data_IF_120151189144
#
_entry.id   IF_120151189144
#
_cell.length_a   1.000
_cell.length_b   1.000
_cell.length_c   1.000
_cell.angle_alpha   90.00
_cell.angle_beta   90.00
_cell.angle_gamma   90.00
#
_symmetry.space_group_name_H-M   'P 1'
#
loop_
_entity.id
_entity.type
_entity.pdbx_description
1 polymer ?
#
# COMPACT_ATOMS: atom_id res chain seq x y z
N UNK A 1 -14.16 30.05 42.65
CA UNK A 1 -13.78 29.12 41.71
C UNK A 1 -14.18 28.92 40.74
N UNK A 2 -13.86 29.71 39.18
CA UNK A 2 -14.39 29.99 38.54
C UNK A 2 -14.04 28.50 37.66
N UNK A 3 -15.31 28.14 36.70
CA UNK A 3 -15.56 27.02 36.21
C UNK A 3 -15.09 27.40 34.78
N UNK A 4 -13.69 26.94 34.28
CA UNK A 4 -13.60 26.87 33.18
C UNK A 4 -14.22 25.78 32.24
N UNK A 5 -15.44 26.73 31.37
CA UNK A 5 -16.20 26.02 30.84
C UNK A 5 -15.27 26.02 29.65
N UNK A 6 -14.42 24.94 29.03
CA UNK A 6 -14.01 25.51 27.84
C UNK A 6 -14.60 24.33 26.76
N UNK A 7 -15.52 24.98 25.74
CA UNK A 7 -16.01 23.74 24.67
C UNK A 7 -15.26 23.34 24.07
N UNK A 8 -15.12 21.84 24.41
CA UNK A 8 -14.80 20.52 23.34
C UNK A 8 -15.50 20.40 22.39
N UNK A 9 -15.03 20.57 21.44
CA UNK A 9 -15.83 20.66 20.13
C UNK A 9 -15.43 20.96 18.85
N UNK A 10 -14.52 20.97 17.95
CA UNK A 10 -14.81 21.62 16.45
C UNK A 10 -13.08 20.27 16.14
N UNK A 11 -13.02 19.41 16.26
CA UNK A 11 -12.30 18.47 15.14
C UNK A 11 -13.07 18.63 14.25
N UNK A 12 -12.68 18.96 13.32
CA UNK A 12 -13.13 18.95 11.81
C UNK A 12 -12.43 17.57 11.03
N UNK A 13 -13.96 16.79 10.65
CA UNK A 13 -13.39 15.81 10.73
C UNK A 13 -13.09 15.92 8.98
N UNK A 14 -11.73 15.40 8.28
CA UNK A 14 -11.65 15.64 6.74
C UNK A 14 -12.85 14.55 6.40
N UNK A 15 -12.89 15.94 4.98
CA UNK A 15 -14.42 14.63 4.04
C UNK A 15 -13.32 13.72 3.52
N UNK A 16 -14.34 12.66 3.86
CA UNK A 16 -13.87 11.21 3.49
C UNK A 16 -14.24 10.52 1.85
N UNK A 17 -12.95 11.30 1.32
CA UNK A 17 -12.75 10.91 0.11
C UNK A 17 -12.80 9.60 -0.55
N UNK A 18 -13.91 9.12 -0.67
CA UNK A 18 -14.24 7.58 -1.04
C UNK A 18 -13.08 7.48 -2.53
N UNK A 19 -12.18 6.50 -2.21
CA UNK A 19 -10.87 6.30 -3.13
C UNK A 19 -11.50 5.53 -4.01
N UNK A 20 -11.45 6.37 -5.38
CA UNK A 20 -11.80 5.35 -6.38
C UNK A 20 -10.75 3.83 -6.35
N UNK A 21 -12.10 2.94 -7.35
CA UNK A 21 -11.91 1.72 -7.10
C UNK A 21 -10.35 1.22 -8.08
N UNK A 22 -9.19 0.70 -7.92
CA UNK A 22 -8.22 0.08 -8.62
C UNK A 22 -9.14 -0.74 -9.65
N UNK A 23 -8.03 -0.04 -10.54
CA UNK A 23 -7.94 -1.25 -11.94
C UNK A 23 -7.52 -2.59 -11.79
N UNK A 24 -8.02 -3.19 -12.70
CA UNK A 24 -7.51 -4.36 -13.20
C UNK A 24 -6.03 -4.68 -12.73
N UNK A 25 -5.31 -4.19 -13.29
CA UNK A 25 -3.98 -3.91 -13.61
C UNK A 25 -3.40 -3.85 -12.31
N UNK A 26 -3.83 -2.66 -11.83
CA UNK A 26 -3.21 -2.56 -10.24
C UNK A 26 -3.42 -3.18 -9.25
N UNK A 27 -4.92 -4.37 -9.36
CA UNK A 27 -5.11 -5.14 -8.42
C UNK A 27 -4.44 -6.35 -8.23
N UNK A 28 -3.87 -7.10 -9.93
CA UNK A 28 -3.12 -7.89 -10.47
C UNK A 28 -1.54 -7.80 -10.09
N UNK A 29 -1.28 -6.48 -9.73
CA UNK A 29 0.27 -6.13 -9.66
C UNK A 29 0.28 -6.35 -8.05
N UNK A 30 -0.91 -5.43 -7.33
CA UNK A 30 -0.56 -5.68 -5.97
C UNK A 30 -0.69 -7.07 -5.31
N UNK A 31 -1.57 -7.58 -6.30
CA UNK A 31 -1.46 -9.27 -5.24
C UNK A 31 -0.04 -9.89 -6.14
N UNK A 32 0.24 -9.98 -6.98
CA UNK A 32 1.90 -10.27 -7.66
C UNK A 32 2.86 -9.75 -6.81
N UNK A 33 2.90 -8.95 -6.10
CA UNK A 33 3.91 -8.34 -5.67
C UNK A 33 4.01 -8.65 -4.43
N UNK A 34 2.74 -8.91 -3.70
CA UNK A 34 2.30 -9.04 -2.09
C UNK A 34 3.35 -10.82 -2.32
N UNK A 35 2.88 -11.92 -3.39
CA UNK A 35 3.44 -12.95 -3.43
C UNK A 35 4.33 -13.41 -3.65
N UNK A 36 5.16 -12.41 -4.25
CA UNK A 36 6.68 -12.17 -4.50
C UNK A 36 7.78 -11.66 -3.91
N UNK A 37 7.24 -10.60 -2.91
CA UNK A 37 8.20 -9.75 -1.64
C UNK A 37 8.63 -10.49 -0.52
N UNK A 38 8.30 -11.95 -0.21
CA UNK A 38 9.05 -13.02 0.79
C UNK A 38 10.18 -13.11 0.36
N UNK A 39 10.50 -13.37 -1.38
CA UNK A 39 11.67 -14.40 -1.77
C UNK A 39 12.45 -12.76 -1.65
N UNK A 40 12.40 -11.93 -1.51
CA UNK A 40 13.40 -10.62 -2.55
C UNK A 40 13.93 -10.12 -1.15
N UNK A 41 13.13 -10.71 -0.02
CA UNK A 41 13.40 -9.71 1.89
C UNK A 41 14.64 -11.21 1.95
N UNK A 42 15.00 -10.22 3.02
CA UNK A 42 16.22 -10.79 4.27
C UNK A 42 15.05 -11.20 5.27
N UNK A 43 15.61 -12.10 6.52
CA UNK A 43 15.00 -12.58 7.44
C UNK A 43 14.39 -11.54 8.36
N UNK A 44 15.11 -10.25 8.29
CA UNK A 44 15.35 -9.07 8.91
C UNK A 44 14.09 -7.77 8.30
N UNK A 45 13.59 -8.57 6.98
CA UNK A 45 12.48 -7.43 6.73
C UNK A 45 13.19 -6.43 5.70
N UNK A 46 14.41 -6.59 5.63
CA UNK A 46 15.11 -5.65 4.49
C UNK A 46 15.09 -6.23 3.63
N UNK A 47 15.44 -5.11 2.16
CA UNK A 47 15.91 -5.94 0.82
C UNK A 47 17.09 -6.14 1.05
N UNK A 48 16.91 -7.94 -0.29
CA UNK A 48 18.12 -8.09 -0.77
C UNK A 48 18.74 -7.15 -1.17
N UNK A 49 20.03 -6.79 -1.98
CA UNK A 49 20.60 -6.67 -3.09
C UNK A 49 20.19 -6.23 -4.14
N UNK A 50 19.48 -5.35 -4.78
CA UNK A 50 18.34 -4.85 -5.98
C UNK A 50 17.09 -5.95 -5.76
N UNK A 51 17.11 -6.56 -4.60
CA UNK A 51 16.22 -7.46 -4.15
C UNK A 51 14.82 -6.81 -5.10
N UNK A 52 14.49 -5.36 -4.18
CA UNK A 52 13.35 -4.08 -4.59
C UNK A 52 13.31 -3.98 -6.51
N UNK A 53 14.15 -4.17 -6.79
CA UNK A 53 14.29 -3.92 -8.32
C UNK A 53 13.92 -4.90 -9.19
N UNK A 54 13.98 -6.27 -8.64
CA UNK A 54 13.84 -7.64 -9.37
C UNK A 54 12.16 -7.75 -8.74
N UNK A 55 11.99 -7.74 -7.28
CA UNK A 55 10.59 -7.86 -7.32
C UNK A 55 9.50 -6.79 -8.20
N UNK A 56 9.78 -5.55 -8.65
CA UNK A 56 9.31 -5.03 -9.26
C UNK A 56 9.11 -5.46 -10.44
N UNK A 57 10.31 -5.72 -11.20
CA UNK A 57 10.22 -6.66 -12.29
C UNK A 57 9.50 -7.66 -12.65
N UNK A 58 9.59 -8.36 -11.90
CA UNK A 58 9.06 -10.15 -11.78
C UNK A 58 7.41 -9.39 -11.63
N UNK A 59 6.77 -8.66 -10.91
CA UNK A 59 5.41 -8.49 -10.63
C UNK A 59 5.21 -7.34 -11.64
N UNK A 60 5.40 -6.87 -12.51
CA UNK A 60 4.76 -6.44 -14.19
C UNK A 60 4.83 -7.39 -14.46
N UNK A 61 5.68 -8.44 -14.78
CA UNK A 61 5.59 -9.28 -15.64
C UNK A 61 4.45 -10.21 -15.52
N UNK A 62 4.04 -10.36 -14.07
CA UNK A 62 3.29 -11.36 -13.91
C UNK A 62 2.03 -10.58 -13.63
N UNK A 63 1.76 -9.13 -13.98
CA UNK A 63 0.85 -8.65 -13.98
C UNK A 63 0.11 -8.64 -15.16
N UNK A 64 0.92 -8.42 -16.39
CA UNK A 64 0.93 -8.39 -17.63
C UNK A 64 0.50 -9.67 -18.18
N UNK A 65 1.24 -11.01 -18.03
CA UNK A 65 0.59 -12.31 -17.97
C UNK A 65 -0.81 -12.74 -17.61
N UNK A 66 -1.02 -12.18 -16.57
CA UNK A 66 -2.20 -12.11 -15.75
C UNK A 66 -3.19 -11.50 -16.69
N UNK A 67 -2.90 -10.41 -17.39
CA UNK A 67 -4.19 -9.52 -18.04
C UNK A 67 -4.14 -9.85 -19.52
N UNK A 68 -3.43 -10.83 -20.27
CA UNK A 68 -2.81 -11.55 -21.60
C UNK A 68 -4.09 -12.04 -21.48
#
# INVERSE_FOLDING_TARGET
RIVDDRPAGARESKPIVKRKSKSKYKKAYSKAFQSIKPDYLKANGQWKKGGFKRAVKKAHAMAKEAMK
#
